data_IF_245675274879
#
_entry.id   IF_245675274879
#
_cell.length_a   1.000
_cell.length_b   1.000
_cell.length_c   1.000
_cell.angle_alpha   90.00
_cell.angle_beta   90.00
_cell.angle_gamma   90.00
#
_symmetry.space_group_name_H-M   'P 1'
#
loop_
_entity.id
_entity.type
_entity.pdbx_description
1 polymer ?
#
# COMPACT_ATOMS: atom_id res chain seq x y z
N UNK A 1 3.06 -27.45 -6.95
CA UNK A 1 3.21 -25.42 -7.06
C UNK A 1 4.02 -24.56 -5.98
N UNK A 2 5.04 -23.97 -6.12
CA UNK A 2 5.60 -23.08 -5.15
C UNK A 2 4.85 -22.25 -4.41
N UNK A 3 5.23 -21.45 -3.25
CA UNK A 3 4.16 -20.69 -2.39
C UNK A 3 4.20 -19.32 -3.40
N UNK A 4 5.41 -18.62 -3.49
CA UNK A 4 5.29 -17.85 -4.86
C UNK A 4 4.52 -17.64 -5.86
N UNK A 5 4.53 -18.64 -7.11
CA UNK A 5 3.17 -18.89 -8.08
C UNK A 5 1.84 -18.72 -7.49
N UNK A 6 1.39 -19.59 -6.50
CA UNK A 6 0.26 -19.79 -5.51
C UNK A 6 0.05 -18.55 -5.39
N UNK A 7 0.96 -17.71 -4.66
CA UNK A 7 0.18 -16.19 -4.00
C UNK A 7 -0.23 -15.55 -5.25
N UNK A 8 0.47 -15.25 -6.53
CA UNK A 8 0.02 -14.66 -7.90
C UNK A 8 -1.10 -14.92 -8.08
N UNK A 9 -1.24 -16.61 -8.40
CA UNK A 9 -2.63 -16.74 -8.70
C UNK A 9 -3.55 -16.86 -8.07
N UNK A 10 -3.43 -16.74 -6.22
CA UNK A 10 -4.69 -16.53 -5.44
C UNK A 10 -4.56 -15.44 -4.99
N UNK A 11 -4.16 -14.25 -5.14
CA UNK A 11 -4.50 -12.92 -4.91
C UNK A 11 -5.61 -12.49 -5.14
N UNK A 12 -6.42 -11.59 -4.03
CA UNK A 12 -7.36 -11.14 -4.56
C UNK A 12 -7.67 -9.99 -4.21
N UNK A 13 -8.04 -8.61 -4.65
CA UNK A 13 -8.51 -7.42 -3.92
C UNK A 13 -9.69 -7.54 -2.71
N UNK A 14 -8.95 -7.62 -1.28
CA UNK A 14 -10.19 -7.56 -0.19
C UNK A 14 -10.72 -6.46 0.08
N UNK A 15 -11.78 -6.03 0.17
CA UNK A 15 -12.31 -5.22 0.62
C UNK A 15 -13.35 -5.14 1.85
N UNK A 16 -13.04 -6.03 2.80
CA UNK A 16 -14.04 -6.39 3.67
C UNK A 16 -12.87 -6.82 5.17
N UNK A 17 -12.73 -6.04 6.28
CA UNK A 17 -11.76 -6.58 6.87
C UNK A 17 -12.18 -6.74 8.29
N UNK A 18 -11.84 -7.81 8.72
CA UNK A 18 -11.91 -8.04 10.40
C UNK A 18 -11.83 -6.98 11.53
N UNK A 19 -12.00 -7.26 12.44
CA UNK A 19 -11.88 -6.17 13.88
C UNK A 19 -10.39 -6.29 14.59
N UNK A 20 -9.45 -7.02 13.65
CA UNK A 20 -8.05 -7.09 13.94
C UNK A 20 -7.31 -6.24 14.10
N UNK A 21 -6.60 -5.51 13.97
CA UNK A 21 -5.36 -4.56 14.05
C UNK A 21 -4.19 -5.30 13.53
N UNK A 22 -3.42 -4.73 12.33
CA UNK A 22 -1.92 -5.37 11.64
C UNK A 22 -1.11 -4.85 12.64
N UNK A 23 -0.59 -5.72 13.58
CA UNK A 23 0.61 -5.11 14.06
C UNK A 23 1.96 -4.83 13.31
N UNK A 24 2.60 -4.03 14.46
CA UNK A 24 3.59 -2.62 13.61
C UNK A 24 4.67 -3.64 13.39
N UNK A 25 4.72 -5.04 14.21
CA UNK A 25 6.41 -6.20 13.44
C UNK A 25 5.85 -6.17 11.76
N UNK A 26 4.39 -6.79 11.59
CA UNK A 26 3.73 -7.16 10.50
C UNK A 26 4.03 -5.98 9.12
N UNK A 27 3.76 -4.44 9.71
CA UNK A 27 3.80 -3.81 8.91
C UNK A 27 4.90 -3.53 8.61
N UNK A 28 6.04 -3.55 9.21
CA UNK A 28 7.42 -3.36 9.18
C UNK A 28 7.90 -4.65 7.84
N UNK A 29 7.55 -5.60 8.20
CA UNK A 29 8.01 -6.67 7.18
C UNK A 29 7.17 -6.56 6.09
N UNK A 30 5.73 -5.89 6.04
CA UNK A 30 5.46 -5.55 4.48
C UNK A 30 6.13 -3.90 3.90
N UNK A 31 6.22 -3.32 4.24
CA UNK A 31 6.98 -2.47 3.90
C UNK A 31 8.68 -2.33 3.89
N UNK A 32 9.10 -3.96 4.25
CA UNK A 32 10.48 -4.39 4.00
C UNK A 32 10.40 -4.71 2.63
N UNK A 33 9.70 -5.58 2.35
CA UNK A 33 9.25 -6.10 0.91
C UNK A 33 9.01 -5.26 -0.04
N UNK A 34 8.21 -4.17 0.34
CA UNK A 34 8.16 -3.01 -0.81
C UNK A 34 9.68 -2.76 -1.61
N UNK A 35 10.09 -2.73 -0.13
CA UNK A 35 11.50 -1.86 -0.81
C UNK A 35 12.62 -2.83 -1.38
N UNK A 36 11.91 -4.12 -2.27
CA UNK A 36 12.65 -4.95 -2.67
C UNK A 36 11.99 -5.11 -4.48
N UNK A 37 10.99 -3.97 -4.37
CA UNK A 37 10.38 -3.87 -5.63
C UNK A 37 11.33 -3.42 -6.81
N UNK A 38 11.82 -3.84 -7.71
CA UNK A 38 12.82 -3.25 -9.34
C UNK A 38 12.33 -1.88 -9.49
N UNK A 39 13.27 -0.79 -9.81
CA UNK A 39 13.43 0.37 -9.95
C UNK A 39 14.00 0.69 -10.88
N UNK A 40 13.65 1.84 -12.06
CA UNK A 40 14.42 2.23 -13.90
C UNK A 40 16.02 2.09 -12.98
N UNK A 41 16.39 1.39 -13.56
CA UNK A 41 18.26 2.22 -13.36
C UNK A 41 18.63 2.02 -11.69
N UNK A 42 17.64 0.61 -11.35
CA UNK A 42 18.02 0.78 -9.56
C UNK A 42 17.75 2.02 -9.09
N UNK A 43 17.15 3.19 -9.09
CA UNK A 43 17.27 4.41 -8.79
C UNK A 43 16.64 4.49 -7.07
N UNK A 44 15.28 3.56 -7.00
CA UNK A 44 15.08 3.31 -5.55
C UNK A 44 13.97 4.72 -5.35
N UNK A 45 12.98 5.49 -6.20
CA UNK A 45 12.64 6.95 -6.15
C UNK A 45 11.45 6.53 -5.12
N UNK A 46 10.98 5.48 -4.61
CA UNK A 46 9.67 5.34 -4.09
C UNK A 46 9.87 5.33 -2.53
N UNK A 47 9.27 5.81 -1.52
CA UNK A 47 8.93 6.13 -0.37
C UNK A 47 7.79 5.31 0.70
N UNK A 48 8.04 4.66 1.17
CA UNK A 48 6.69 4.58 2.08
C UNK A 48 6.51 4.77 3.04
N UNK A 49 5.08 5.36 3.65
CA UNK A 49 4.47 5.81 4.70
C UNK A 49 3.86 5.15 5.29
N UNK A 50 3.64 4.32 6.76
CA UNK A 50 2.64 3.13 7.45
C UNK A 50 2.00 4.20 8.19
N UNK A 51 0.99 4.24 7.77
CA UNK A 51 -0.49 4.78 9.20
C UNK A 51 -0.97 3.70 9.76
N UNK A 52 -0.06 3.88 11.13
CA UNK A 52 -1.29 2.56 12.13
C UNK A 52 -2.18 3.61 13.30
N UNK A 53 -2.37 4.86 13.17
CA UNK A 53 -3.09 5.45 14.07
C UNK A 53 -4.24 5.28 13.45
N UNK A 54 -5.25 5.06 14.24
CA UNK A 54 -6.77 4.79 13.77
C UNK A 54 -7.51 6.25 13.16
N UNK A 55 -7.52 7.15 14.33
CA UNK A 55 -7.93 8.68 14.07
C UNK A 55 -7.36 9.35 12.57
N UNK A 56 -5.96 9.06 12.31
CA UNK A 56 -5.37 9.59 11.05
C UNK A 56 -5.57 9.16 10.13
N UNK A 57 -6.37 7.42 10.12
CA UNK A 57 -6.49 7.10 8.99
C UNK A 57 -8.04 7.49 8.89
N UNK A 58 -8.49 7.55 9.71
CA UNK A 58 -10.30 8.08 9.60
C UNK A 58 -10.10 9.64 8.99
N UNK A 59 -9.24 10.22 9.09
CA UNK A 59 -9.16 11.69 8.06
C UNK A 59 -8.73 11.64 6.92
N UNK A 60 -7.64 10.84 7.02
CA UNK A 60 -7.29 10.37 5.71
C UNK A 60 -8.08 10.07 4.31
N UNK A 61 -9.21 8.95 5.12
CA UNK A 61 -10.37 8.40 4.28
C UNK A 61 -11.19 9.35 3.97
N UNK A 62 -11.49 10.41 5.05
CA UNK A 62 -12.41 11.30 4.36
C UNK A 62 -12.18 12.32 3.26
N UNK A 63 -10.70 13.06 3.71
CA UNK A 63 -10.11 13.56 2.79
C UNK A 63 -10.05 12.88 1.55
N UNK A 64 -9.57 11.92 1.33
CA UNK A 64 -9.71 11.00 -0.06
C UNK A 64 -11.07 10.60 -0.79
N UNK A 65 -12.25 10.77 0.30
CA UNK A 65 -13.78 10.45 -0.30
C UNK A 65 -13.98 11.62 -0.97
N UNK A 66 -14.04 13.38 -0.15
CA UNK A 66 -13.79 14.44 -0.62
C UNK A 66 -13.21 14.32 -2.22
N UNK A 67 -11.92 14.13 -2.37
CA UNK A 67 -11.20 14.06 -3.61
C UNK A 67 -12.20 13.33 -5.05
N UNK A 68 -12.47 11.98 -4.18
CA UNK A 68 -13.19 11.52 -5.10
C UNK A 68 -14.61 11.34 -5.33
N UNK A 69 -15.24 13.05 -4.72
CA UNK A 69 -16.49 13.19 -4.32
C UNK A 69 -17.63 12.26 -4.16
N UNK A 70 -17.11 11.27 -3.27
CA UNK A 70 -18.30 9.88 -2.99
C UNK A 70 -18.19 10.39 -1.12
N UNK A 71 -19.26 9.69 -1.01
CA UNK A 71 -19.67 9.80 0.54
C UNK A 71 -19.70 8.61 1.48
N UNK A 72 -18.96 7.56 0.74
CA UNK A 72 -18.81 6.04 1.35
C UNK A 72 -17.13 6.28 1.53
N UNK A 73 -16.48 5.19 2.48
CA UNK A 73 -15.33 4.92 3.53
C UNK A 73 -14.65 4.28 2.13
N UNK A 74 -13.09 5.24 1.52
CA UNK A 74 -12.52 4.45 0.40
C UNK A 74 -11.33 3.40 0.63
N UNK A 75 -11.41 3.75 2.39
CA UNK A 75 -10.61 2.58 3.10
C UNK A 75 -10.89 1.13 3.62
N UNK A 76 -12.67 1.49 3.31
CA UNK A 76 -13.24 -0.06 3.80
C UNK A 76 -13.21 -0.09 4.78
N UNK A 77 -13.22 0.59 6.15
CA UNK A 77 -12.76 0.69 7.43
C UNK A 77 -11.71 -0.18 7.89
N UNK A 78 -10.40 0.08 6.93
CA UNK A 78 -9.22 -0.28 7.04
C UNK A 78 -8.78 0.49 8.92
N UNK A 79 -8.08 0.10 9.80
CA UNK A 79 -7.16 0.48 11.13
C UNK A 79 -5.73 1.04 10.42
N UNK A 80 -5.14 0.39 9.59
CA UNK A 80 -3.90 1.01 9.01
C UNK A 80 -3.65 0.84 7.79
N UNK A 81 -2.89 1.96 7.19
CA UNK A 81 -2.62 1.75 5.95
C UNK A 81 -1.08 2.15 5.54
N UNK A 82 -0.44 1.57 4.31
CA UNK A 82 0.67 2.19 3.64
C UNK A 82 0.11 2.96 2.32
N UNK A 83 1.05 4.08 2.40
CA UNK A 83 1.22 5.06 0.96
C UNK A 83 2.38 5.10 0.63
N UNK A 84 2.22 4.64 -1.11
CA UNK A 84 3.70 4.53 -1.72
C UNK A 84 3.98 6.04 -2.01
N UNK A 85 4.62 6.38 -1.91
CA UNK A 85 5.69 7.43 -2.90
C UNK A 85 6.73 7.61 -4.05
N UNK A 86 6.03 8.28 -5.06
CA UNK A 86 7.31 7.67 -5.77
C UNK A 86 7.56 9.51 -6.76
N UNK A 87 8.79 9.63 -6.85
CA UNK A 87 9.02 10.45 -7.28
C UNK A 87 8.77 10.97 -8.87
N UNK A 88 8.16 11.63 -8.62
CA UNK A 88 7.78 12.62 -10.06
C UNK A 88 9.24 12.91 -11.71
N UNK A 89 10.08 13.02 -10.92
CA UNK A 89 11.27 13.67 -11.48
C UNK A 89 12.25 12.45 -11.95
N UNK A 90 11.76 11.10 -11.85
CA UNK A 90 12.34 10.15 -12.34
C UNK A 90 11.43 9.33 -13.48
N UNK A 91 11.82 9.12 -14.64
CA UNK A 91 11.53 8.58 -16.07
C UNK A 91 10.39 7.84 -15.77
N UNK A 92 10.63 6.89 -15.05
CA UNK A 92 9.88 5.52 -15.02
C UNK A 92 9.23 5.19 -13.48
N UNK A 93 8.81 6.68 -13.01
CA UNK A 93 8.07 6.73 -11.36
C UNK A 93 6.50 6.17 -11.38
N UNK A 94 5.96 6.03 -12.51
CA UNK A 94 4.75 5.13 -12.42
C UNK A 94 4.65 4.27 -12.46
N UNK A 95 5.97 3.26 -12.92
CA UNK A 95 6.34 1.51 -13.01
C UNK A 95 6.62 1.27 -11.57
N UNK A 96 7.87 1.99 -11.11
CA UNK A 96 8.46 1.99 -10.13
C UNK A 96 7.13 1.65 -8.89
N UNK A 97 6.56 2.78 -8.62
CA UNK A 97 5.74 3.02 -7.75
C UNK A 97 4.70 1.87 -7.68
N UNK A 98 4.02 1.62 -8.72
CA UNK A 98 3.08 0.31 -9.23
C UNK A 98 3.91 -0.51 -8.97
N UNK A 99 5.06 -1.16 -9.00
CA UNK A 99 5.69 -2.33 -8.67
C UNK A 99 6.20 -2.92 -7.10
N UNK A 100 6.19 -1.46 -6.63
CA UNK A 100 6.39 -1.09 -5.14
C UNK A 100 5.33 -1.84 -4.31
N UNK A 101 3.89 -1.13 -5.16
CA UNK A 101 2.43 -1.64 -4.81
C UNK A 101 2.55 -3.02 -4.63
N UNK A 102 3.13 -3.55 -5.76
CA UNK A 102 2.65 -5.21 -6.11
C UNK A 102 3.30 -5.97 -5.12
N UNK A 103 4.53 -5.62 -4.73
CA UNK A 103 5.17 -5.86 -3.60
C UNK A 103 4.90 -5.90 -2.20
N UNK A 104 4.14 -5.01 -2.11
CA UNK A 104 3.50 -5.08 -0.89
C UNK A 104 1.76 -5.35 -0.75
N UNK A 105 1.34 -6.01 -1.59
CA UNK A 105 0.05 -7.09 -1.63
C UNK A 105 0.90 -8.94 -2.06
#
# INVERSE_FOLDING_TARGET
MNEAYKNLLERRSVRKYNDKKVSHDLIEKIVYAGQFAPSGMNRQIYAFVAVEDEELVNVLSKMNAEVMNSSSDPFYGAKSMIIVFADSNAPTYLYDGALAMGNLM
#
